data_IF_778792944438
#
_entry.id   IF_778792944438
#
_cell.length_a   1.000
_cell.length_b   1.000
_cell.length_c   1.000
_cell.angle_alpha   90.00
_cell.angle_beta   90.00
_cell.angle_gamma   90.00
#
_symmetry.space_group_name_H-M   'P 1'
#
loop_
_entity.id
_entity.type
_entity.pdbx_description
1 polymer ?
#
# COMPACT_ATOMS: atom_id res chain seq x y z
N UNK A 1 -35.29 -30.56 6.77
CA UNK A 1 -34.89 -30.10 5.91
C UNK A 1 -34.03 -30.23 5.19
N UNK A 2 -34.97 -30.67 3.41
CA UNK A 2 -33.55 -31.05 2.96
C UNK A 2 -33.48 -29.85 1.96
N UNK A 3 -32.27 -29.42 2.06
CA UNK A 3 -31.78 -27.91 1.43
C UNK A 3 -31.37 -29.13 -0.01
N UNK A 4 -31.94 -29.04 -1.41
CA UNK A 4 -31.69 -28.86 -2.33
C UNK A 4 -30.61 -28.46 -3.43
N UNK A 5 -29.74 -29.39 -3.83
CA UNK A 5 -28.58 -28.91 -4.31
C UNK A 5 -28.79 -28.04 -4.92
N UNK A 6 -27.58 -26.88 -4.98
CA UNK A 6 -27.98 -25.83 -5.90
C UNK A 6 -27.79 -26.37 -7.33
N UNK A 7 -28.33 -25.57 -8.17
CA UNK A 7 -27.92 -25.96 -9.82
C UNK A 7 -26.73 -25.85 -10.57
N UNK A 8 -26.50 -26.51 -11.15
CA UNK A 8 -25.13 -26.64 -12.05
C UNK A 8 -24.35 -25.13 -12.33
N UNK A 9 -25.64 -24.79 -12.95
CA UNK A 9 -25.23 -23.60 -13.84
C UNK A 9 -25.44 -22.32 -12.91
N UNK A 10 -25.95 -21.82 -12.09
CA UNK A 10 -26.18 -21.38 -10.74
C UNK A 10 -24.71 -21.47 -10.13
N UNK A 11 -24.05 -22.33 -9.35
CA UNK A 11 -22.77 -22.72 -8.99
C UNK A 11 -22.04 -21.74 -9.80
N UNK A 12 -22.04 -22.49 -11.24
CA UNK A 12 -20.88 -21.84 -12.00
C UNK A 12 -20.42 -20.69 -12.44
N UNK A 13 -22.01 -19.93 -12.01
CA UNK A 13 -22.28 -18.21 -12.16
C UNK A 13 -21.84 -17.75 -11.03
N UNK A 14 -22.04 -17.75 -9.72
CA UNK A 14 -21.41 -17.50 -8.65
C UNK A 14 -20.18 -17.62 -8.08
N UNK A 15 -19.39 -18.97 -8.98
CA UNK A 15 -18.00 -18.53 -8.45
C UNK A 15 -17.52 -17.97 -9.69
N UNK A 16 -17.70 -17.57 -11.02
CA UNK A 16 -17.26 -16.69 -12.19
C UNK A 16 -17.51 -15.23 -11.39
N UNK A 17 -18.60 -14.91 -10.71
CA UNK A 17 -18.91 -13.62 -9.60
C UNK A 17 -18.19 -13.31 -8.55
N UNK A 18 -17.53 -14.25 -8.19
CA UNK A 18 -16.89 -14.80 -6.98
C UNK A 18 -15.27 -14.01 -7.44
N UNK A 19 -14.63 -15.19 -8.99
CA UNK A 19 -13.43 -14.48 -9.59
C UNK A 19 -13.62 -12.84 -10.04
N UNK A 20 -14.60 -12.57 -10.00
CA UNK A 20 -14.53 -10.88 -10.59
C UNK A 20 -14.45 -10.36 -9.81
N UNK A 21 -15.15 -10.12 -8.64
CA UNK A 21 -14.86 -9.33 -7.41
C UNK A 21 -13.47 -9.40 -6.76
N UNK A 22 -12.88 -10.72 -6.44
CA UNK A 22 -11.71 -10.82 -6.21
C UNK A 22 -10.92 -10.19 -7.50
N UNK A 23 -11.27 -10.05 -8.70
CA UNK A 23 -10.20 -9.44 -9.56
C UNK A 23 -10.07 -8.27 -9.48
N UNK A 24 -11.35 -7.18 -9.05
CA UNK A 24 -11.91 -5.83 -9.07
C UNK A 24 -11.05 -5.28 -7.68
N UNK A 25 -11.12 -6.09 -6.40
CA UNK A 25 -10.85 -5.65 -5.20
C UNK A 25 -9.03 -5.42 -5.53
N UNK A 26 -8.35 -6.51 -6.03
CA UNK A 26 -7.04 -6.62 -6.35
C UNK A 26 -6.58 -5.78 -7.00
N UNK A 27 -7.15 -5.45 -8.34
CA UNK A 27 -6.88 -4.21 -8.57
C UNK A 27 -7.12 -2.95 -7.93
N UNK A 28 -8.50 -2.55 -7.46
CA UNK A 28 -7.99 -1.54 -6.50
C UNK A 28 -7.15 -1.42 -5.24
N UNK A 29 -6.84 -2.01 -4.62
CA UNK A 29 -5.81 -2.73 -3.39
C UNK A 29 -4.12 -1.76 -4.25
N UNK A 30 -4.18 -2.64 -5.78
CA UNK A 30 -3.08 -2.04 -6.06
C UNK A 30 -2.74 -0.99 -7.11
N UNK A 31 -3.56 -0.11 -6.83
CA UNK A 31 -3.83 0.91 -7.74
C UNK A 31 -3.61 2.32 -6.35
N UNK A 32 -4.66 1.91 -5.30
CA UNK A 32 -4.19 2.46 -3.85
C UNK A 32 -2.60 2.51 -3.35
N UNK A 33 -1.92 1.11 -3.42
CA UNK A 33 -0.87 1.35 -3.04
C UNK A 33 0.11 1.94 -4.21
N UNK A 34 0.39 1.94 -5.43
CA UNK A 34 0.89 2.99 -6.67
C UNK A 34 0.53 4.28 -5.84
N UNK A 35 -0.61 4.59 -5.88
CA UNK A 35 -1.06 5.92 -5.01
C UNK A 35 -0.31 6.77 -3.88
N UNK A 36 0.08 5.74 -2.67
CA UNK A 36 0.79 5.83 -1.83
C UNK A 36 1.91 6.00 -1.82
N UNK A 37 3.01 5.23 -2.78
CA UNK A 37 4.08 4.77 -3.22
C UNK A 37 4.49 6.62 -4.08
N UNK A 38 3.48 7.18 -4.80
CA UNK A 38 4.14 8.19 -5.73
C UNK A 38 3.75 9.46 -4.44
N UNK A 39 2.83 9.66 -3.37
CA UNK A 39 2.68 10.18 -2.78
C UNK A 39 3.28 10.12 -1.41
N UNK A 40 4.38 9.14 -1.08
CA UNK A 40 5.59 9.29 -0.15
C UNK A 40 6.85 9.80 -1.00
N UNK A 41 6.84 9.58 -1.96
CA UNK A 41 8.26 10.24 -2.89
C UNK A 41 8.03 11.53 -3.16
N UNK A 42 6.67 12.26 -2.90
CA UNK A 42 6.04 13.38 -3.06
C UNK A 42 6.76 14.21 -1.84
N UNK A 43 6.43 13.53 -0.60
CA UNK A 43 6.36 13.90 0.43
C UNK A 43 7.99 13.98 0.66
N UNK A 44 8.96 12.84 0.52
CA UNK A 44 10.29 13.35 0.82
C UNK A 44 11.07 13.55 -0.40
N UNK A 45 10.09 14.53 -1.69
CA UNK A 45 10.54 15.66 -2.35
C UNK A 45 10.62 17.12 -1.74
N UNK A 46 9.57 17.16 -1.00
CA UNK A 46 8.95 18.15 -0.07
C UNK A 46 9.53 18.72 0.84
N UNK A 47 9.96 16.95 1.63
CA UNK A 47 11.00 17.31 2.75
C UNK A 47 12.71 18.04 2.51
N UNK A 48 12.78 17.61 1.51
CA UNK A 48 13.89 18.27 0.91
C UNK A 48 14.21 19.34 0.50
N UNK A 49 13.41 19.80 -0.01
CA UNK A 49 12.45 21.29 -0.58
C UNK A 49 12.65 22.10 0.54
N UNK A 50 11.89 21.93 1.71
CA UNK A 50 12.13 22.52 3.18
C UNK A 50 13.29 22.94 3.50
N UNK A 51 14.13 21.60 3.66
CA UNK A 51 15.76 21.48 4.25
C UNK A 51 16.53 22.64 3.44
N UNK A 52 16.39 22.59 2.27
CA UNK A 52 17.28 23.34 1.11
C UNK A 52 16.77 25.24 1.49
N UNK A 53 15.33 25.01 1.63
CA UNK A 53 14.99 26.43 1.66
C UNK A 53 15.06 27.56 3.24
N UNK A 54 15.08 26.75 4.16
CA UNK A 54 15.60 26.87 5.79
C UNK A 54 17.23 26.39 5.53
N UNK A 55 17.91 26.07 4.92
CA UNK A 55 19.52 26.25 4.26
C UNK A 55 19.81 28.01 3.66
N UNK A 56 18.92 28.36 3.04
CA UNK A 56 18.84 29.41 2.32
C UNK A 56 18.34 30.95 3.01
N UNK A 57 17.36 30.77 4.27
CA UNK A 57 16.89 31.13 4.72
C UNK A 57 17.96 31.93 6.00
N UNK A 58 18.81 31.25 6.20
CA UNK A 58 19.77 31.09 7.32
C UNK A 58 20.78 31.68 6.66
N UNK A 59 21.34 31.37 5.30
CA UNK A 59 22.06 31.96 4.66
C UNK A 59 22.03 33.52 4.54
N UNK A 60 20.83 33.81 4.34
CA UNK A 60 20.27 34.85 3.98
C UNK A 60 20.36 35.94 5.56
N UNK A 61 19.91 35.42 6.78
CA UNK A 61 19.97 36.39 7.64
C UNK A 61 21.13 36.33 8.33
N UNK A 62 21.85 35.27 8.34
CA UNK A 62 23.58 35.57 8.10
C UNK A 62 24.09 36.85 7.56
N UNK A 63 23.78 37.07 6.32
CA UNK A 63 24.09 38.25 5.84
C UNK A 63 23.73 39.51 5.46
N UNK A 64 22.35 39.48 6.47
CA UNK A 64 21.93 40.94 7.07
C UNK A 64 22.44 41.26 7.91
N UNK A 65 22.94 40.08 8.94
CA UNK A 65 23.90 40.88 10.22
C UNK A 65 25.02 40.92 10.03
N UNK A 66 25.80 40.41 9.06
CA UNK A 66 27.06 41.02 7.94
C UNK A 66 26.85 42.30 7.13
N UNK A 67 25.90 43.06 7.31
CA UNK A 67 25.81 44.37 6.80
C UNK A 67 26.39 45.74 7.44
N UNK A 68 27.22 46.69 6.73
CA UNK A 68 28.00 47.61 6.82
C UNK A 68 27.13 48.81 6.67
N UNK A 69 26.53 48.96 5.97
CA UNK A 69 25.43 50.18 5.47
C UNK A 69 24.12 49.99 5.17
N UNK A 70 23.66 50.87 5.59
CA UNK A 70 21.61 51.36 5.85
C UNK A 70 21.15 50.49 4.27
N UNK A 71 22.23 50.57 2.96
CA UNK A 71 22.02 50.45 1.54
C UNK A 71 22.04 48.67 1.52
N UNK A 72 22.80 47.96 2.00
CA UNK A 72 23.60 46.50 2.07
C UNK A 72 22.43 45.78 3.02
N UNK A 73 21.86 46.52 4.31
CA UNK A 73 21.10 45.95 4.84
C UNK A 73 19.70 46.47 4.87
N UNK A 74 18.52 47.09 3.69
CA UNK A 74 17.93 47.02 3.26
C UNK A 74 17.68 46.31 2.39
N UNK A 75 18.91 45.76 1.26
CA UNK A 75 18.76 44.58 0.25
C UNK A 75 19.09 43.37 1.29
N UNK A 76 19.52 43.22 1.91
CA UNK A 76 19.75 41.66 2.71
C UNK A 76 18.58 41.69 3.33
N UNK A 77 17.56 43.00 4.09
CA UNK A 77 15.98 42.75 4.71
C UNK A 77 15.73 41.89 3.60
N UNK A 78 15.05 42.24 2.35
CA UNK A 78 14.31 41.75 0.76
C UNK A 78 14.84 40.39 0.46
N UNK A 79 15.96 39.96 0.83
CA UNK A 79 16.49 38.95 0.48
C UNK A 79 15.90 37.98 1.99
N UNK A 80 15.63 38.23 3.13
CA UNK A 80 15.61 37.38 3.86
C UNK A 80 14.01 37.01 3.89
N UNK A 81 13.28 38.48 3.73
CA UNK A 81 12.20 38.44 3.54
C UNK A 81 11.24 37.30 2.47
N UNK A 82 12.35 37.03 0.72
CA UNK A 82 12.32 36.83 0.05
C UNK A 82 12.37 35.27 0.70
N UNK A 83 13.27 34.57 1.23
CA UNK A 83 13.65 33.22 1.55
C UNK A 83 12.78 32.83 2.44
N UNK A 84 12.22 33.55 3.55
CA UNK A 84 11.22 33.49 4.41
C UNK A 84 9.87 32.77 3.73
N UNK A 85 9.64 33.30 2.94
CA UNK A 85 8.73 33.67 2.16
C UNK A 85 8.23 31.90 1.07
N UNK A 86 9.73 31.86 0.49
CA UNK A 86 9.98 30.05 0.19
C UNK A 86 9.87 29.38 0.77
N UNK A 87 10.81 29.68 2.26
CA UNK A 87 10.66 28.25 3.16
C UNK A 87 9.36 28.00 3.66
N UNK A 88 7.99 28.74 4.17
CA UNK A 88 6.77 28.98 4.22
C UNK A 88 6.10 28.48 3.47
N UNK A 89 6.04 28.83 2.37
CA UNK A 89 5.48 27.70 0.90
C UNK A 89 6.08 26.54 1.02
N UNK A 90 7.44 26.35 1.20
CA UNK A 90 7.85 24.69 0.94
C UNK A 90 7.38 23.69 2.43
N UNK A 91 7.22 24.86 3.40
CA UNK A 91 7.02 24.10 4.72
C UNK A 91 5.55 23.76 4.49
N UNK A 92 4.69 24.56 4.34
CA UNK A 92 3.32 24.30 4.01
C UNK A 92 2.60 23.17 2.90
N UNK A 93 3.93 23.10 1.83
CA UNK A 93 3.53 21.77 0.67
C UNK A 93 3.59 20.46 1.41
N UNK A 94 5.11 20.56 2.33
CA UNK A 94 5.83 18.94 2.83
C UNK A 94 4.60 18.99 4.06
N UNK A 95 3.86 19.67 4.61
CA UNK A 95 2.69 19.52 5.79
C UNK A 95 1.69 18.99 5.00
N UNK A 96 1.02 19.45 3.92
CA UNK A 96 -0.22 18.94 3.02
C UNK A 96 0.10 17.57 2.66
N UNK A 97 1.70 17.30 2.01
CA UNK A 97 1.96 15.87 1.12
C UNK A 97 2.13 14.98 2.33
N UNK A 98 2.54 15.45 3.46
CA UNK A 98 2.40 14.41 4.77
C UNK A 98 1.45 14.27 5.63
N UNK A 99 -0.05 15.10 5.37
CA UNK A 99 -1.23 14.33 5.51
C UNK A 99 -2.12 13.92 4.80
N UNK A 100 -1.54 14.00 3.26
CA UNK A 100 -2.09 12.93 2.31
C UNK A 100 -1.78 11.65 2.64
N UNK A 101 -0.58 11.74 2.56
CA UNK A 101 0.22 10.56 2.66
C UNK A 101 -0.26 9.34 4.26
N UNK A 102 -0.49 10.00 5.12
CA UNK A 102 -1.42 9.24 6.49
C UNK A 102 -2.70 8.98 5.55
N UNK A 103 -3.57 9.66 4.91
CA UNK A 103 -4.59 9.65 4.45
C UNK A 103 -4.55 8.29 3.70
N UNK A 104 -3.99 8.19 2.85
CA UNK A 104 -3.76 7.39 1.72
C UNK A 104 -3.31 6.06 2.24
N UNK A 105 -2.63 6.08 3.08
CA UNK A 105 -1.98 4.96 4.36
C UNK A 105 -3.06 4.50 4.99
N UNK A 106 -4.23 4.95 5.63
CA UNK A 106 -5.34 4.66 6.10
C UNK A 106 -6.63 3.88 4.99
N UNK A 107 -6.16 4.15 3.91
CA UNK A 107 -6.92 3.89 2.49
C UNK A 107 -6.59 2.88 1.80
N UNK A 108 -5.09 2.64 2.01
CA UNK A 108 -5.07 1.48 2.06
C UNK A 108 -5.07 0.28 2.92
N UNK A 109 -4.78 0.59 4.35
CA UNK A 109 -5.26 -0.54 5.23
C UNK A 109 -7.17 -0.66 5.47
N UNK A 110 -7.81 0.42 5.08
CA UNK A 110 -9.21 0.16 4.73
C UNK A 110 -9.62 -1.19 3.75
N UNK A 111 -8.94 -1.09 2.70
CA UNK A 111 -9.25 -1.58 1.16
C UNK A 111 -8.76 -2.89 1.59
N UNK A 112 -7.66 -3.48 2.29
CA UNK A 112 -6.64 -4.78 3.52
C UNK A 112 -7.91 -5.09 3.92
N UNK A 113 -8.36 -4.50 4.77
CA UNK A 113 -9.11 -5.38 5.78
C UNK A 113 -10.92 -5.69 5.20
N UNK A 114 -11.75 -4.97 4.16
CA UNK A 114 -12.40 -5.08 3.23
C UNK A 114 -12.57 -6.23 2.53
N UNK A 115 -10.95 -5.90 1.74
CA UNK A 115 -10.59 -7.74 1.00
C UNK A 115 -10.82 -8.51 1.77
N UNK A 116 -10.01 -8.73 2.80
CA UNK A 116 -10.06 -9.85 3.88
C UNK A 116 -11.42 -9.95 4.37
N UNK A 117 -12.70 -9.16 4.89
CA UNK A 117 -13.88 -9.51 5.42
C UNK A 117 -14.66 -10.62 3.88
N UNK A 118 -14.25 -9.70 2.52
CA UNK A 118 -15.03 -10.01 1.62
C UNK A 118 -13.98 -11.72 0.91
N UNK A 119 -13.28 -11.77 1.34
CA UNK A 119 -12.15 -13.41 1.33
C UNK A 119 -12.95 -14.31 2.55
N UNK A 120 -13.25 -13.78 3.30
CA UNK A 120 -14.21 -14.88 4.44
C UNK A 120 -15.38 -14.88 3.57
N UNK A 121 -16.27 -14.17 3.52
CA UNK A 121 -17.83 -14.21 3.30
C UNK A 121 -17.80 -15.01 1.95
N UNK A 122 -16.79 -14.87 0.73
CA UNK A 122 -16.66 -15.27 -0.40
C UNK A 122 -15.91 -16.95 0.06
N UNK A 123 -15.34 -17.54 1.10
CA UNK A 123 -15.57 -18.77 1.68
C UNK A 123 -16.32 -19.65 1.97
N UNK A 124 -16.92 -18.36 2.81
CA UNK A 124 -18.45 -19.21 3.56
C UNK A 124 -19.79 -19.64 2.24
N UNK A 125 -19.65 -19.00 1.47
CA UNK A 125 -20.36 -19.22 -0.17
C UNK A 125 -20.10 -20.35 -0.64
N UNK A 126 -19.04 -19.83 -1.02
CA UNK A 126 -18.29 -21.58 -1.33
C UNK A 126 -18.38 -22.53 -1.10
N UNK A 127 -18.44 -22.62 0.18
CA UNK A 127 -18.82 -24.14 1.48
C UNK A 127 -19.86 -23.96 1.15
N UNK A 128 -20.68 -23.39 1.62
CA UNK A 128 -22.76 -23.75 1.44
C UNK A 128 -22.86 -24.13 -0.12
N UNK A 129 -22.50 -23.23 -1.17
CA UNK A 129 -22.26 -24.30 -2.38
C UNK A 129 -21.96 -25.98 -2.66
N UNK A 130 -21.20 -26.13 -1.72
CA UNK A 130 -20.66 -27.34 -1.74
C UNK A 130 -21.65 -28.69 -1.20
N UNK A 131 -22.44 -28.25 -0.40
CA UNK A 131 -23.48 -29.27 0.44
C UNK A 131 -22.96 -29.94 1.46
N UNK A 132 -22.91 -30.64 2.04
CA UNK A 132 -22.48 -31.64 3.42
C UNK A 132 -21.77 -33.12 2.91
N UNK A 133 -21.80 -33.10 1.35
CA UNK A 133 -20.96 -34.28 0.49
C UNK A 133 -19.44 -34.32 0.53
N UNK A 134 -18.83 -33.32 1.10
CA UNK A 134 -17.19 -32.73 1.06
C UNK A 134 -16.98 -33.53 1.91
N UNK A 135 -17.13 -34.08 3.21
CA UNK A 135 -16.18 -35.08 4.27
C UNK A 135 -16.54 -36.29 3.49
N UNK A 136 -16.79 -37.15 2.24
CA UNK A 136 -16.45 -38.31 1.99
C UNK A 136 -15.56 -38.64 1.34
N UNK A 137 -14.20 -37.30 0.95
CA UNK A 137 -13.39 -37.18 -0.24
C UNK A 137 -11.90 -37.64 0.89
N UNK A 138 -12.48 -37.73 1.88
CA UNK A 138 -11.18 -38.05 2.99
C UNK A 138 -11.14 -39.53 2.99
N UNK A 139 -12.05 -40.31 2.29
CA UNK A 139 -11.73 -41.55 2.36
C UNK A 139 -11.02 -42.28 1.64
N UNK A 140 -10.37 -42.02 0.37
CA UNK A 140 -9.48 -42.49 -0.86
C UNK A 140 -8.41 -42.95 -0.13
N UNK A 141 -8.16 -43.78 0.81
CA UNK A 141 -6.81 -44.05 1.06
C UNK A 141 -6.26 -44.63 -0.27
N UNK A 142 -5.42 -44.29 -0.52
CA UNK A 142 -4.17 -44.58 -1.63
C UNK A 142 -3.65 -45.61 -0.82
N UNK A 143 -3.28 -46.88 -1.38
CA UNK A 143 -3.09 -47.74 -0.94
C UNK A 143 -1.42 -47.50 -1.52
N UNK A 144 -0.54 -47.23 -0.46
CA UNK A 144 0.79 -46.84 -0.80
C UNK A 144 1.59 -48.10 -0.83
N UNK A 145 1.91 -48.55 -2.86
CA UNK A 145 2.41 -49.75 -2.93
C UNK A 145 4.41 -49.38 -2.47
N UNK A 146 4.34 -49.51 -1.33
CA UNK A 146 5.82 -49.93 -1.07
C UNK A 146 6.79 -50.77 -2.34
N UNK A 147 7.56 -49.65 -2.90
CA UNK A 147 8.46 -49.78 -3.27
C UNK A 147 9.86 -49.78 -3.16
N UNK A 148 10.54 -50.64 -2.72
CA UNK A 148 12.26 -51.02 -1.76
C UNK A 148 13.30 -50.33 -3.02
N UNK A 149 14.12 -49.94 -2.27
CA UNK A 149 15.25 -49.67 -2.66
C UNK A 149 15.15 -48.20 -3.85
N UNK A 150 16.68 -47.35 -3.96
CA UNK A 150 17.70 -47.42 -3.54
C UNK A 150 18.84 -46.52 -2.62
N UNK A 151 19.45 -47.16 -2.02
CA UNK A 151 20.46 -46.21 -1.14
C UNK A 151 21.51 -46.03 -2.74
N UNK A 152 21.87 -44.80 -2.34
CA UNK A 152 22.86 -43.89 -2.84
C UNK A 152 23.78 -43.27 -2.11
N UNK A 153 24.64 -44.18 -1.49
CA UNK A 153 26.10 -43.10 -0.54
C UNK A 153 26.65 -41.52 -1.69
N UNK A 154 26.85 -40.89 -0.93
CA UNK A 154 27.54 -39.82 -1.15
C UNK A 154 28.80 -39.74 -1.00
N UNK A 155 29.77 -40.09 -1.71
CA UNK A 155 31.43 -40.19 -1.55
C UNK A 155 31.30 -38.48 -1.66
N UNK A 156 31.77 -37.11 -0.88
CA UNK A 156 32.71 -36.45 -1.43
C UNK A 156 34.47 -36.28 -0.58
N UNK A 157 35.04 -36.31 -1.81
CA UNK A 157 36.66 -36.30 -1.52
C UNK A 157 36.26 -34.83 -1.92
#
# INVERSE_FOLDING_TARGET
MHSQPASPVLVKKVKKDIIREAKDEEHQIKDAIKDLSRTEKAAQKASKEVAKADSKLEKAENAEQACRTDHEHDVAIAQVQQAQTEFELSSQRHAQLHYDKIVKAAEVDAALMTNDANTKERNVKLNALRGPSATNEAGRVIPVTENQGVDVRMHFT
#
